data_IF_206600163829
#
_entry.id   IF_206600163829
#
_cell.length_a   1.000
_cell.length_b   1.000
_cell.length_c   1.000
_cell.angle_alpha   90.00
_cell.angle_beta   90.00
_cell.angle_gamma   90.00
#
_symmetry.space_group_name_H-M   'P 1'
#
loop_
_entity.id
_entity.type
_entity.pdbx_description
1 polymer ?
#
# COMPACT_ATOMS: atom_id res chain seq x y z
N UNK A 1 20.97 45.79 -41.81
CA UNK A 1 21.99 45.93 -41.10
C UNK A 1 22.39 46.49 -39.91
N UNK A 2 22.91 46.05 -39.29
CA UNK A 2 23.65 45.05 -38.68
C UNK A 2 23.53 44.20 -37.27
N UNK A 3 23.79 43.38 -36.88
CA UNK A 3 23.68 42.15 -35.83
C UNK A 3 24.56 42.32 -34.42
N UNK A 4 23.62 41.96 -33.27
CA UNK A 4 24.56 41.93 -31.91
C UNK A 4 24.45 40.38 -31.36
N UNK A 5 24.78 39.76 -32.05
CA UNK A 5 25.61 38.50 -30.99
C UNK A 5 25.47 37.80 -29.31
N UNK A 6 24.79 36.69 -29.83
CA UNK A 6 25.13 36.10 -28.74
C UNK A 6 26.51 35.64 -28.42
N UNK A 7 27.33 35.77 -27.85
CA UNK A 7 27.76 33.96 -27.13
C UNK A 7 27.51 33.56 -25.80
N UNK A 8 27.91 32.49 -25.49
CA UNK A 8 28.39 31.75 -23.89
C UNK A 8 27.42 31.32 -23.18
N UNK A 9 27.16 30.25 -23.00
CA UNK A 9 27.00 29.66 -21.28
C UNK A 9 28.48 29.54 -20.85
N UNK A 10 28.32 29.35 -19.61
CA UNK A 10 29.03 27.74 -19.22
C UNK A 10 28.39 26.87 -17.89
N UNK A 11 28.74 25.75 -18.54
CA UNK A 11 28.49 24.32 -17.69
C UNK A 11 28.18 24.30 -15.93
N UNK A 12 27.06 24.04 -15.68
CA UNK A 12 27.06 22.22 -15.16
C UNK A 12 28.24 22.13 -14.00
N UNK A 13 27.73 22.53 -12.93
CA UNK A 13 28.02 21.23 -11.83
C UNK A 13 27.10 21.79 -10.90
N UNK A 14 26.72 20.97 -9.77
CA UNK A 14 25.81 21.01 -8.59
C UNK A 14 26.37 21.78 -7.53
N UNK A 15 25.39 21.78 -6.12
CA UNK A 15 25.34 20.51 -5.57
C UNK A 15 23.87 20.26 -5.02
N UNK A 16 23.77 18.86 -5.14
CA UNK A 16 22.44 18.01 -4.41
C UNK A 16 22.00 18.43 -3.30
N UNK A 17 20.73 19.11 -2.61
CA UNK A 17 20.31 18.10 -1.74
C UNK A 17 18.55 18.89 -1.79
N UNK A 18 17.90 18.37 -2.48
CA UNK A 18 16.53 18.31 -2.00
C UNK A 18 16.05 16.93 -1.86
N UNK A 19 15.51 16.04 -1.21
CA UNK A 19 14.34 16.37 -0.30
C UNK A 19 14.19 16.63 1.29
N UNK A 20 13.75 17.68 1.50
CA UNK A 20 13.23 17.72 2.76
C UNK A 20 12.52 16.61 2.97
N UNK A 21 13.17 15.31 3.75
CA UNK A 21 12.30 14.32 4.36
C UNK A 21 11.10 15.12 5.25
N UNK A 22 9.86 15.84 5.18
CA UNK A 22 8.59 15.43 5.59
C UNK A 22 8.32 14.23 5.66
N UNK A 23 7.81 13.79 6.97
CA UNK A 23 6.93 12.57 6.85
C UNK A 23 5.76 12.46 6.05
N UNK A 24 5.06 12.69 5.26
CA UNK A 24 4.27 13.33 4.77
C UNK A 24 3.35 12.03 5.18
N UNK A 25 2.77 11.94 6.33
CA UNK A 25 1.75 11.02 6.45
C UNK A 25 0.69 11.03 5.79
N UNK A 26 0.49 10.57 4.36
CA UNK A 26 -0.75 10.53 3.67
C UNK A 26 -1.74 9.69 3.94
N UNK A 27 -2.11 10.12 4.95
CA UNK A 27 -3.79 9.54 4.65
C UNK A 27 -4.66 9.11 3.59
N UNK A 28 -4.89 8.06 3.03
CA UNK A 28 -5.35 8.27 1.67
C UNK A 28 -4.76 6.99 0.89
N UNK A 29 -3.78 6.55 1.00
CA UNK A 29 -2.95 5.40 0.07
C UNK A 29 -2.10 4.46 1.42
N UNK A 30 -2.94 3.07 1.78
CA UNK A 30 -2.46 2.09 2.09
C UNK A 30 -1.22 2.12 1.35
N UNK A 31 0.23 2.12 1.67
CA UNK A 31 1.44 1.31 1.32
C UNK A 31 1.42 0.07 1.97
N UNK A 32 0.48 -0.60 1.62
CA UNK A 32 1.12 -2.30 2.74
C UNK A 32 2.20 -2.36 1.57
N UNK A 33 3.44 -2.33 2.77
CA UNK A 33 4.46 -2.91 2.52
C UNK A 33 4.70 -4.20 2.59
N UNK A 34 5.68 -4.93 1.36
CA UNK A 34 5.94 -6.38 1.56
C UNK A 34 6.17 -6.94 3.18
N UNK A 35 7.43 -6.24 3.39
CA UNK A 35 8.12 -6.49 4.58
C UNK A 35 7.11 -6.10 5.90
N UNK A 36 6.31 -5.66 5.59
CA UNK A 36 5.03 -5.34 6.77
C UNK A 36 4.18 -6.84 6.74
N UNK A 37 3.66 -7.39 5.49
CA UNK A 37 3.04 -8.17 5.32
C UNK A 37 4.00 -10.09 5.79
N UNK A 38 5.56 -9.52 5.51
CA UNK A 38 6.15 -10.21 5.64
C UNK A 38 6.60 -10.53 7.28
N UNK A 39 6.43 -9.87 7.69
CA UNK A 39 6.46 -9.20 9.39
C UNK A 39 5.08 -9.84 10.20
N UNK A 40 3.78 -10.26 9.49
CA UNK A 40 2.46 -10.58 10.04
C UNK A 40 2.70 -12.26 10.37
N UNK A 41 1.98 -12.20 11.09
CA UNK A 41 1.77 -13.62 12.02
C UNK A 41 0.54 -14.07 11.78
N UNK A 42 0.05 -15.45 10.98
CA UNK A 42 -1.02 -16.23 11.49
C UNK A 42 -2.13 -15.43 12.58
N UNK A 43 -1.62 -15.11 13.35
CA UNK A 43 -2.49 -14.40 14.42
C UNK A 43 -3.00 -12.56 14.17
N UNK A 44 -2.06 -12.38 14.14
CA UNK A 44 -2.26 -11.31 13.23
C UNK A 44 -3.48 -10.96 12.13
N UNK A 45 -3.40 -12.07 11.05
CA UNK A 45 -4.44 -12.33 10.35
C UNK A 45 -5.37 -12.95 10.77
N UNK A 46 -5.01 -13.90 11.61
CA UNK A 46 -6.87 -14.34 12.60
C UNK A 46 -7.22 -12.79 12.98
N UNK A 47 -6.78 -12.28 13.37
CA UNK A 47 -7.70 -11.25 14.07
C UNK A 47 -8.26 -10.53 13.28
N UNK A 48 -7.50 -9.74 12.29
CA UNK A 48 -7.94 -8.48 11.53
C UNK A 48 -8.85 -9.64 10.43
N UNK A 49 -8.92 -10.63 10.29
CA UNK A 49 -9.86 -11.70 9.09
C UNK A 49 -11.58 -11.51 10.44
N UNK A 50 -10.79 -11.40 11.56
CA UNK A 50 -12.41 -11.51 12.80
C UNK A 50 -13.07 -10.19 12.65
N UNK A 51 -11.85 -9.06 13.12
CA UNK A 51 -12.46 -8.00 12.51
C UNK A 51 -13.44 -7.27 11.47
N UNK A 52 -12.88 -7.79 10.29
CA UNK A 52 -13.43 -7.57 9.19
C UNK A 52 -15.22 -8.98 9.10
N UNK A 53 -15.15 -10.06 9.60
CA UNK A 53 -16.66 -10.99 10.06
C UNK A 53 -17.17 -10.25 10.87
N UNK A 54 -16.89 -9.49 11.69
CA UNK A 54 -17.23 -9.12 13.08
C UNK A 54 -18.54 -7.55 12.38
N UNK A 55 -17.42 -6.99 11.63
CA UNK A 55 -18.21 -6.01 10.51
C UNK A 55 -18.25 -4.48 11.87
N UNK A 56 -17.26 -4.59 13.03
CA UNK A 56 -17.71 -3.41 14.16
C UNK A 56 -16.34 -2.76 13.85
N UNK A 57 -16.66 -1.74 12.63
CA UNK A 57 -15.99 -0.79 12.04
C UNK A 57 -16.66 0.32 12.53
N UNK A 58 -16.09 1.98 13.41
CA UNK A 58 -16.59 3.28 13.15
C UNK A 58 -16.93 3.48 11.83
N UNK A 59 -16.19 2.66 10.97
CA UNK A 59 -16.02 3.65 9.75
C UNK A 59 -16.47 2.73 8.45
N UNK A 60 -17.02 2.46 7.43
CA UNK A 60 -16.82 1.97 6.35
C UNK A 60 -15.20 1.65 5.58
N UNK A 61 -14.42 3.13 5.54
CA UNK A 61 -13.38 3.53 5.57
C UNK A 61 -12.55 2.28 6.09
N UNK A 62 -12.55 2.25 7.41
CA UNK A 62 -11.48 0.68 8.44
C UNK A 62 -12.15 -0.79 7.76
N UNK A 63 -13.08 -0.63 7.62
CA UNK A 63 -13.08 -1.95 6.98
C UNK A 63 -12.68 -2.37 5.35
N UNK A 64 -13.09 -1.63 4.65
CA UNK A 64 -11.45 -1.07 3.77
C UNK A 64 -10.35 -1.60 3.65
N UNK A 65 -10.09 -0.94 4.78
CA UNK A 65 -8.41 -0.81 5.35
C UNK A 65 -7.73 -2.35 5.44
N UNK A 66 -8.99 -2.81 6.33
CA UNK A 66 -8.36 -3.99 6.95
C UNK A 66 -8.48 -5.25 5.79
N UNK A 67 -9.68 -5.17 4.85
CA UNK A 67 -10.08 -5.57 3.85
C UNK A 67 -8.64 -5.68 2.88
N UNK A 68 -8.58 -4.49 2.58
CA UNK A 68 -7.01 -4.08 1.47
C UNK A 68 -6.21 -4.97 2.07
N UNK A 69 -5.65 -5.08 3.48
CA UNK A 69 -4.56 -5.52 4.02
C UNK A 69 -4.69 -7.33 3.93
N UNK A 70 -5.82 -7.32 4.29
CA UNK A 70 -6.14 -9.15 4.07
C UNK A 70 -5.63 -9.44 3.10
N UNK A 71 -6.22 -8.63 1.69
CA UNK A 71 -6.01 -9.02 0.21
C UNK A 71 -4.57 -8.91 0.24
N UNK A 72 -3.40 -7.60 0.40
CA UNK A 72 -2.50 -7.82 0.36
C UNK A 72 -1.56 -8.66 0.22
N UNK A 73 -1.44 -9.09 2.24
CA UNK A 73 -1.64 -10.49 2.29
C UNK A 73 -1.79 -11.83 1.16
N UNK A 74 -2.95 -11.86 1.03
CA UNK A 74 -3.28 -13.03 -0.13
C UNK A 74 -2.55 -13.48 -1.00
N UNK A 75 -2.06 -11.88 -1.74
CA UNK A 75 -0.97 -11.63 -2.89
C UNK A 75 0.59 -12.29 -2.26
N UNK A 76 0.65 -11.91 -1.09
CA UNK A 76 2.24 -12.44 -0.86
C UNK A 76 2.70 -13.85 0.08
N UNK A 77 1.19 -14.16 1.03
CA UNK A 77 1.38 -15.03 1.53
C UNK A 77 -0.09 -15.71 1.51
N UNK A 78 -0.15 -16.47 0.53
CA UNK A 78 -1.87 -16.95 0.32
C UNK A 78 -2.11 -18.20 1.82
N UNK A 79 -1.46 -18.79 2.13
CA UNK A 79 -1.29 -19.91 2.83
C UNK A 79 -2.10 -19.41 4.50
N UNK A 80 -1.09 -18.22 4.93
CA UNK A 80 -2.20 -17.55 6.06
C UNK A 80 -3.28 -16.80 5.76
N UNK A 81 -3.82 -16.63 4.56
CA UNK A 81 -5.38 -16.03 4.56
C UNK A 81 -6.48 -17.25 3.85
N UNK A 82 -5.70 -18.33 3.14
CA UNK A 82 -6.03 -19.83 2.94
C UNK A 82 -7.68 -19.55 4.00
N UNK A 83 -7.94 -19.87 4.97
CA UNK A 83 -8.94 -20.54 5.70
C UNK A 83 -10.30 -18.65 5.56
N UNK A 84 -9.74 -17.76 5.46
CA UNK A 84 -10.22 -16.18 5.55
C UNK A 84 -10.68 -15.64 3.56
N UNK A 85 -10.24 -16.39 3.04
CA UNK A 85 -10.20 -16.02 1.49
C UNK A 85 -11.65 -16.15 0.91
N UNK A 86 -12.89 -16.42 1.85
CA UNK A 86 -14.03 -16.59 1.72
C UNK A 86 -14.64 -14.93 1.81
N UNK A 87 -13.53 -13.99 2.87
CA UNK A 87 -13.78 -12.55 3.41
C UNK A 87 -13.36 -11.90 2.09
N UNK A 88 -12.72 -12.04 1.25
CA UNK A 88 -12.14 -11.50 0.14
C UNK A 88 -13.21 -11.46 -1.06
N UNK A 89 -13.96 -11.80 -0.85
CA UNK A 89 -15.20 -12.28 -2.47
C UNK A 89 -14.29 -13.06 -3.38
N UNK A 90 -12.99 -13.45 -2.59
CA UNK A 90 -12.59 -14.58 -4.04
C UNK A 90 -13.00 -15.95 -3.47
N UNK A 91 -14.38 -16.20 -3.72
CA UNK A 91 -14.75 -16.78 -4.16
C UNK A 91 -14.62 -17.63 -4.92
N UNK A 92 -13.14 -18.93 -5.14
CA UNK A 92 -13.46 -19.78 -6.16
C UNK A 92 -14.32 -20.18 -6.08
N UNK A 93 -15.83 -19.86 -7.30
CA UNK A 93 -16.73 -19.59 -6.92
C UNK A 93 -17.68 -21.38 -6.98
N UNK A 94 -17.93 -22.45 -6.17
CA UNK A 94 -18.00 -23.61 -5.90
C UNK A 94 -19.51 -23.74 -6.39
N UNK A 95 -20.20 -23.71 -7.49
CA UNK A 95 -21.48 -23.67 -8.08
C UNK A 95 -21.24 -25.61 -7.64
N UNK A 96 -22.66 -26.10 -6.73
CA UNK A 96 -22.98 -27.15 -6.39
C UNK A 96 -24.15 -27.42 -7.55
#
# INVERSE_FOLDING_TARGET
>A
MQPTQSPAAPSKDAPSKTPSETPSKKTGQLHISAEEIAQMTPDDVAKLAQRLEQDEYETAFEGLQDWHLLRAVAFQRSELVEPYLHLLDLEAFDES
#
